data_IF_692775439069
#
_entry.id   IF_692775439069
#
_cell.length_a   1.000
_cell.length_b   1.000
_cell.length_c   1.000
_cell.angle_alpha   90.00
_cell.angle_beta   90.00
_cell.angle_gamma   90.00
#
_symmetry.space_group_name_H-M   'P 1'
#
loop_
_entity.id
_entity.type
_entity.pdbx_description
1 polymer ?
#
# COMPACT_ATOMS: atom_id res chain seq x y z
N UNK A 1 -15.99 -9.14 0.74
CA UNK A 1 -15.42 -8.20 0.81
C UNK A 1 -13.66 -8.53 0.01
N UNK A 2 -13.34 -7.29 -0.73
CA UNK A 2 -12.49 -7.38 -1.71
C UNK A 2 -11.10 -8.31 -1.12
N UNK A 3 -10.89 -9.29 -1.71
CA UNK A 3 -9.80 -10.50 -1.87
C UNK A 3 -8.30 -9.28 -1.92
N UNK A 4 -7.46 -8.64 -1.54
CA UNK A 4 -6.63 -7.84 -1.21
C UNK A 4 -5.18 -8.23 -2.65
N UNK A 5 -5.53 -9.55 -2.52
CA UNK A 5 -4.64 -10.97 -3.00
C UNK A 5 -4.60 -10.95 -4.97
N UNK A 6 -6.37 -10.69 -5.08
CA UNK A 6 -6.68 -10.90 -6.30
C UNK A 6 -6.32 -10.01 -7.42
N UNK A 7 -6.40 -10.17 -9.05
CA UNK A 7 -6.53 -9.05 -10.01
C UNK A 7 -7.90 -8.84 -10.35
N UNK A 8 -8.31 -7.48 -10.43
CA UNK A 8 -9.18 -6.87 -11.44
C UNK A 8 -10.02 -7.00 -11.79
N UNK A 9 -11.60 -7.39 -11.19
CA UNK A 9 -12.64 -8.11 -11.56
C UNK A 9 -14.05 -7.20 -12.11
N UNK A 10 -14.52 -7.16 -12.83
CA UNK A 10 -15.74 -6.62 -12.63
C UNK A 10 -16.93 -7.26 -12.90
N UNK A 11 -17.69 -6.71 -11.98
CA UNK A 11 -19.03 -7.39 -11.20
C UNK A 11 -19.87 -6.94 -11.65
N UNK A 12 -21.21 -7.68 -11.90
CA UNK A 12 -22.46 -7.00 -11.97
C UNK A 12 -23.33 -7.23 -10.02
N UNK A 13 -24.48 -6.54 -10.10
CA UNK A 13 -24.39 -6.10 -9.01
C UNK A 13 -26.21 -5.48 -9.23
N UNK A 14 -26.98 -5.85 -8.41
CA UNK A 14 -28.59 -5.70 -8.47
C UNK A 14 -28.97 -5.15 -7.70
N UNK A 15 -29.37 -3.44 -7.69
CA UNK A 15 -29.32 -2.60 -6.57
C UNK A 15 -31.13 -3.27 -6.11
N UNK A 16 -30.87 -3.22 -5.22
CA UNK A 16 -32.46 -3.92 -4.82
C UNK A 16 -33.34 -2.87 -4.42
N UNK A 17 -34.70 -2.76 -4.69
CA UNK A 17 -35.62 -1.47 -4.17
C UNK A 17 -35.68 -1.83 -2.91
N UNK A 18 -36.12 -0.24 -1.69
CA UNK A 18 -35.48 -0.10 -0.99
C UNK A 18 -36.38 -1.23 0.29
N UNK A 19 -35.55 -1.73 1.37
CA UNK A 19 -35.63 -2.80 2.09
C UNK A 19 -35.32 -4.31 1.91
N UNK A 20 -35.00 -4.56 1.01
CA UNK A 20 -35.14 -6.23 0.14
C UNK A 20 -32.94 -6.05 0.47
N UNK A 21 -32.66 -7.13 1.06
CA UNK A 21 -31.55 -8.09 1.17
C UNK A 21 -30.57 -8.03 -0.51
N UNK A 22 -29.95 -7.41 -0.69
CA UNK A 22 -29.25 -7.60 -1.93
C UNK A 22 -28.45 -8.68 -2.15
N UNK A 23 -28.80 -9.36 -2.77
CA UNK A 23 -28.24 -10.51 -3.73
C UNK A 23 -26.66 -10.62 -3.63
N UNK A 24 -25.51 -11.19 -3.15
CA UNK A 24 -23.92 -10.66 -3.50
C UNK A 24 -23.66 -10.70 -5.24
N UNK A 25 -22.85 -9.44 -5.12
CA UNK A 25 -22.22 -9.18 -6.51
C UNK A 25 -21.60 -10.30 -7.16
N UNK A 26 -21.82 -10.75 -8.36
CA UNK A 26 -22.11 -11.24 -9.48
C UNK A 26 -20.30 -11.48 -10.16
N UNK A 27 -19.35 -12.21 -10.19
CA UNK A 27 -18.24 -11.82 -11.23
C UNK A 27 -18.52 -12.17 -12.41
N UNK A 28 -18.35 -10.97 -13.48
CA UNK A 28 -18.49 -11.63 -15.01
C UNK A 28 -17.44 -11.76 -15.52
N UNK A 29 -16.09 -11.05 -15.58
CA UNK A 29 -14.39 -11.00 -16.01
C UNK A 29 -13.82 -10.90 -14.96
N UNK A 30 -12.55 -11.50 -14.77
CA UNK A 30 -11.35 -11.58 -13.73
C UNK A 30 -10.35 -10.93 -15.10
N UNK A 31 -9.55 -10.16 -14.81
CA UNK A 31 -8.53 -9.59 -15.79
C UNK A 31 -7.16 -10.51 -15.53
N UNK A 32 -7.40 -11.77 -15.58
CA UNK A 32 -7.02 -13.12 -14.81
C UNK A 32 -6.84 -14.22 -15.84
N UNK A 33 -5.77 -14.39 -16.75
CA UNK A 33 -6.41 -16.57 -17.23
C UNK A 33 -6.67 -17.32 -15.84
N UNK A 34 -7.21 -18.35 -16.60
CA UNK A 34 -7.56 -19.15 -15.50
C UNK A 34 -6.07 -19.79 -15.09
N UNK A 35 -5.27 -19.58 -15.60
CA UNK A 35 -3.82 -20.61 -15.14
C UNK A 35 -2.96 -19.58 -14.42
N UNK A 36 -3.20 -18.70 -14.49
CA UNK A 36 -2.19 -17.73 -13.39
C UNK A 36 -2.19 -17.65 -12.24
N UNK A 37 -2.40 -18.38 -11.40
CA UNK A 37 -2.52 -18.81 -10.09
C UNK A 37 -1.12 -18.59 -9.56
N UNK A 38 -1.02 -17.19 -8.92
CA UNK A 38 0.23 -16.88 -8.42
C UNK A 38 -0.23 -17.18 -6.82
N UNK A 39 1.00 -18.15 -5.86
CA UNK A 39 0.55 -18.25 -4.87
C UNK A 39 0.39 -17.54 -3.66
N UNK A 40 -0.34 -17.21 -3.26
CA UNK A 40 -0.57 -16.24 -1.84
C UNK A 40 0.49 -16.22 -0.91
N UNK A 41 1.09 -17.34 -1.06
CA UNK A 41 2.62 -17.14 0.06
C UNK A 41 3.78 -16.30 -0.08
N UNK A 42 4.13 -15.62 -1.84
CA UNK A 42 4.73 -14.84 -2.03
C UNK A 42 3.97 -13.77 -2.74
N UNK A 43 2.60 -13.46 -1.82
CA UNK A 43 2.51 -11.87 -1.83
C UNK A 43 2.74 -11.29 -0.80
N UNK A 44 3.02 -9.86 -0.44
CA UNK A 44 3.06 -9.42 0.46
C UNK A 44 1.63 -8.62 0.36
N UNK A 45 0.94 -8.71 1.57
CA UNK A 45 0.04 -8.02 1.89
C UNK A 45 0.06 -6.59 2.51
N UNK A 46 -0.68 -5.40 2.25
CA UNK A 46 -0.36 -4.01 2.57
C UNK A 46 -0.88 -3.92 3.94
N UNK A 47 -0.19 -3.39 4.89
CA UNK A 47 0.01 -3.02 6.27
C UNK A 47 -0.77 -1.39 6.27
N UNK A 48 -1.76 -0.92 6.89
CA UNK A 48 -1.54 0.74 6.76
C UNK A 48 -1.00 0.91 8.01
N UNK A 49 0.05 2.12 7.82
CA UNK A 49 1.28 2.33 8.85
C UNK A 49 0.48 3.95 9.18
N UNK A 50 0.95 4.53 10.27
CA UNK A 50 0.68 5.98 10.22
C UNK A 50 2.15 6.62 11.30
N UNK A 51 2.38 7.42 11.34
CA UNK A 51 3.98 7.84 11.49
C UNK A 51 3.41 9.57 11.70
N UNK A 52 4.65 9.91 13.02
CA UNK A 52 4.75 11.41 13.20
C UNK A 52 5.53 11.88 12.18
N UNK A 53 5.22 13.26 11.54
CA UNK A 53 6.16 13.45 10.73
C UNK A 53 6.38 15.19 11.41
N UNK A 54 7.15 16.07 10.59
CA UNK A 54 7.93 17.43 11.02
C UNK A 54 6.60 18.26 11.55
N UNK A 55 6.76 19.26 12.83
CA UNK A 55 5.81 20.11 13.02
C UNK A 55 4.66 19.60 13.79
N UNK A 56 4.81 18.07 14.19
CA UNK A 56 3.51 17.67 15.14
C UNK A 56 2.57 16.88 14.20
N UNK A 57 2.70 16.99 13.20
CA UNK A 57 1.54 16.07 11.94
C UNK A 57 1.85 14.37 12.05
N UNK A 58 0.98 13.81 11.20
CA UNK A 58 0.82 12.40 11.06
C UNK A 58 1.10 12.41 9.51
N UNK A 59 1.47 11.17 9.43
CA UNK A 59 1.22 11.39 7.69
C UNK A 59 1.43 9.62 7.46
N UNK A 60 0.71 9.22 6.72
CA UNK A 60 0.20 7.38 5.99
C UNK A 60 0.91 7.14 5.11
N UNK A 61 0.53 5.25 5.08
CA UNK A 61 1.11 4.88 3.96
C UNK A 61 0.89 3.32 4.47
N UNK A 62 1.43 2.02 3.51
CA UNK A 62 1.45 0.91 3.38
C UNK A 62 2.51 0.29 3.77
N UNK A 63 2.86 -0.43 4.45
CA UNK A 63 4.13 -0.95 4.65
C UNK A 63 3.53 -2.78 3.94
N UNK A 64 4.73 -3.17 3.11
CA UNK A 64 4.77 -4.11 2.74
C UNK A 64 5.83 -5.15 3.02
N UNK A 65 5.72 -6.03 3.94
CA UNK A 65 7.20 -6.72 4.17
C UNK A 65 7.29 -7.95 3.40
N UNK A 66 8.64 -8.77 3.26
CA UNK A 66 9.17 -9.32 2.22
C UNK A 66 8.13 -10.77 2.73
N UNK A 67 7.98 -10.88 1.45
CA UNK A 67 7.02 -12.03 0.71
C UNK A 67 7.76 -13.07 0.11
N UNK A 68 8.36 -14.36 0.86
CA UNK A 68 8.83 -15.38 -0.28
C UNK A 68 8.63 -16.79 0.43
N UNK A 69 8.05 -17.48 -0.04
CA UNK A 69 8.14 -19.48 -0.05
C UNK A 69 8.99 -19.64 0.40
N UNK A 70 10.22 -19.91 -0.22
CA UNK A 70 10.93 -20.67 -0.72
C UNK A 70 12.49 -20.33 0.04
N UNK A 71 12.68 -18.89 0.38
CA UNK A 71 13.52 -18.11 1.60
C UNK A 71 13.09 -17.65 2.03
N UNK A 72 14.43 -17.47 3.35
CA UNK A 72 14.26 -16.64 5.00
C UNK A 72 15.57 -15.56 4.77
N UNK A 73 15.09 -14.37 5.36
CA UNK A 73 15.92 -13.67 5.91
C UNK A 73 16.85 -14.84 7.20
N UNK A 74 18.07 -14.70 6.87
CA UNK A 74 18.85 -15.01 7.99
C UNK A 74 18.29 -14.19 9.63
N UNK A 75 18.55 -14.75 10.49
CA UNK A 75 18.21 -15.15 12.18
C UNK A 75 18.65 -13.24 12.24
N UNK A 76 17.89 -12.66 13.13
CA UNK A 76 18.59 -11.39 13.60
C UNK A 76 18.60 -10.38 12.53
N UNK A 77 18.31 -10.64 11.01
CA UNK A 77 18.49 -9.41 10.03
C UNK A 77 17.28 -9.06 9.50
N UNK A 78 17.27 -7.50 9.71
CA UNK A 78 16.33 -7.03 9.00
C UNK A 78 16.20 -6.55 7.53
N UNK A 79 15.22 -6.62 6.83
CA UNK A 79 14.80 -6.01 5.46
C UNK A 79 15.26 -4.91 4.24
N UNK A 80 16.08 -4.63 3.68
CA UNK A 80 16.14 -3.31 2.67
C UNK A 80 15.03 -2.78 3.17
N UNK A 81 14.75 -1.63 2.66
CA UNK A 81 13.40 -0.65 2.55
C UNK A 81 13.82 0.09 1.44
N UNK A 82 12.77 -0.22 0.41
CA UNK A 82 12.67 0.56 -0.43
C UNK A 82 11.25 1.45 -0.35
N UNK A 83 11.14 3.18 -0.27
CA UNK A 83 10.60 3.81 -0.12
C UNK A 83 9.89 4.40 -1.28
N UNK A 84 8.92 4.12 -1.69
CA UNK A 84 8.09 4.76 -3.06
C UNK A 84 7.20 5.87 -2.57
N UNK A 85 7.92 7.12 -3.37
CA UNK A 85 6.67 8.03 -3.02
C UNK A 85 5.77 8.25 -4.81
N UNK A 86 5.06 8.25 -4.40
CA UNK A 86 3.64 8.41 -5.63
C UNK A 86 4.11 9.31 -6.16
N UNK A 87 3.47 9.98 -7.15
CA UNK A 87 3.68 11.10 -8.75
C UNK A 87 2.20 11.77 -8.19
N UNK A 88 2.23 13.48 -8.69
CA UNK A 88 1.41 14.37 -8.31
C UNK A 88 0.81 14.41 -7.08
N UNK A 89 0.11 15.52 -6.77
CA UNK A 89 -0.39 15.80 -5.30
C UNK A 89 -1.71 14.94 -5.05
N UNK A 90 -2.36 14.45 -6.26
CA UNK A 90 -3.94 14.12 -6.35
C UNK A 90 -4.08 12.51 -6.33
N UNK A 91 -2.71 11.89 -6.27
CA UNK A 91 -2.43 10.57 -5.58
C UNK A 91 -2.53 10.05 -4.42
N UNK A 92 -2.86 8.26 -4.33
CA UNK A 92 -2.64 8.05 -2.93
C UNK A 92 -2.36 6.60 -3.14
N UNK A 93 -1.51 6.06 -2.26
CA UNK A 93 -1.15 4.00 -2.20
C UNK A 93 -2.28 3.59 -2.18
N UNK A 94 -2.14 2.87 -3.18
CA UNK A 94 -3.98 1.71 -3.34
C UNK A 94 -3.16 0.61 -2.66
N UNK A 95 -4.33 0.17 -2.08
CA UNK A 95 -3.95 -1.70 -1.65
C UNK A 95 -4.16 -2.63 -2.47
N UNK A 96 -4.17 -2.04 -4.09
CA UNK A 96 -4.47 -3.10 -4.86
C UNK A 96 -3.22 -3.83 -5.23
N UNK A 97 -3.26 -5.06 -5.67
CA UNK A 97 -1.80 -5.99 -5.85
C UNK A 97 -1.65 -5.07 -7.27
N UNK A 98 0.11 -4.95 -6.85
CA UNK A 98 0.88 -4.30 -7.70
C UNK A 98 2.34 -5.25 -8.35
N UNK A 99 1.99 -5.47 -9.48
CA UNK A 99 3.18 -6.21 -9.62
C UNK A 99 5.01 -5.64 -9.56
N UNK A 100 5.21 -4.34 -9.43
CA UNK A 100 6.25 -3.71 -9.09
C UNK A 100 6.70 -3.77 -7.58
N UNK A 101 5.83 -3.71 -6.70
CA UNK A 101 5.48 -3.88 -5.37
C UNK A 101 5.74 -5.47 -4.58
N UNK A 102 5.19 -6.38 -5.63
CA UNK A 102 5.41 -7.67 -5.79
C UNK A 102 6.62 -7.93 -5.88
N UNK A 103 7.08 -7.91 -6.92
CA UNK A 103 8.79 -8.36 -7.53
C UNK A 103 9.82 -8.31 -6.47
N UNK A 104 9.61 -7.11 -5.52
CA UNK A 104 10.59 -6.23 -4.49
C UNK A 104 10.68 -7.12 -3.32
N UNK A 105 8.87 -7.59 -2.88
CA UNK A 105 8.73 -8.17 -1.92
C UNK A 105 9.13 -9.85 -1.83
N UNK A 106 9.16 -10.37 -3.01
CA UNK A 106 9.30 -11.62 -3.06
C UNK A 106 10.88 -11.61 -3.03
N UNK A 107 11.74 -10.31 -3.18
CA UNK A 107 13.40 -11.07 -3.58
C UNK A 107 13.70 -10.55 -2.09
N UNK A 108 12.97 -10.17 -1.01
CA UNK A 108 13.21 -10.03 0.24
C UNK A 108 13.72 -8.64 0.85
N UNK A 109 12.84 -7.70 -0.06
CA UNK A 109 12.88 -6.46 0.22
C UNK A 109 11.81 -5.86 0.53
N UNK A 110 11.77 -5.00 1.54
CA UNK A 110 10.51 -4.54 2.21
C UNK A 110 10.18 -3.25 1.60
N UNK A 111 9.06 -3.06 1.47
CA UNK A 111 8.31 -1.67 0.13
C UNK A 111 7.79 -1.03 1.79
N UNK A 112 7.61 0.45 1.33
CA UNK A 112 6.74 1.60 1.99
C UNK A 112 6.07 2.53 1.20
N UNK A 113 4.88 2.60 0.50
CA UNK A 113 3.93 3.19 -0.15
C UNK A 113 3.64 4.57 0.87
N UNK A 114 4.20 5.63 0.37
CA UNK A 114 3.69 6.54 1.63
C UNK A 114 2.72 7.60 0.66
N UNK A 115 1.51 7.81 1.34
CA UNK A 115 0.97 9.14 1.20
C UNK A 115 1.30 10.04 1.85
N UNK A 116 2.16 10.93 1.42
CA UNK A 116 2.66 12.25 2.23
C UNK A 116 1.78 12.82 2.14
N UNK A 117 2.11 13.95 2.87
CA UNK A 117 0.84 15.26 3.35
C UNK A 117 0.86 16.02 1.98
N UNK A 118 -0.61 15.78 1.75
CA UNK A 118 -0.94 16.59 0.47
C UNK A 118 -1.67 15.33 -0.44
N UNK A 119 -1.55 13.97 -0.30
CA UNK A 119 -2.11 12.80 -0.51
C UNK A 119 -3.62 12.80 -0.94
N UNK A 120 -4.40 12.34 -1.74
CA UNK A 120 -6.04 12.08 -1.38
C UNK A 120 -6.32 10.95 -0.79
N UNK A 121 -7.78 11.35 -0.57
CA UNK A 121 -8.09 10.05 0.73
C UNK A 121 -8.11 10.74 2.20
N UNK A 122 -7.93 11.59 2.22
CA UNK A 122 -7.55 12.09 3.69
C UNK A 122 -8.14 13.21 4.04
N UNK A 123 -9.22 13.86 3.12
CA UNK A 123 -9.52 15.23 3.15
C UNK A 123 -8.77 16.68 2.89
N UNK A 124 -9.66 17.50 2.41
CA UNK A 124 -9.03 18.84 1.94
C UNK A 124 -7.62 19.20 2.57
N UNK A 125 -8.12 19.33 4.15
CA UNK A 125 -7.35 19.92 4.86
C UNK A 125 -5.96 19.02 4.69
N UNK A 126 -5.86 18.02 4.51
CA UNK A 126 -4.44 17.13 4.42
C UNK A 126 -3.94 17.37 2.93
N UNK A 127 -4.86 17.33 2.17
CA UNK A 127 -3.98 18.07 0.27
C UNK A 127 -3.91 19.00 0.40
N UNK A 128 -4.34 20.04 0.91
CA UNK A 128 -4.20 21.38 1.21
C UNK A 128 -2.52 21.92 1.82
N UNK A 129 -1.91 20.81 2.37
CA UNK A 129 -0.89 21.03 3.33
C UNK A 129 0.40 20.85 2.27
N UNK A 130 0.21 20.28 1.49
CA UNK A 130 1.40 20.19 0.11
C UNK A 130 1.68 21.54 -0.85
N UNK A 131 0.46 22.25 -0.54
CA UNK A 131 0.45 23.83 -1.59
C UNK A 131 1.51 24.47 -1.09
N UNK A 132 2.42 24.91 -2.15
CA UNK A 132 3.35 25.55 -2.25
C UNK A 132 4.61 25.06 -1.39
N UNK A 133 4.52 24.25 -0.78
CA UNK A 133 5.57 23.13 -0.09
C UNK A 133 6.31 21.77 -0.59
N UNK A 134 6.01 21.94 -2.18
CA UNK A 134 6.65 20.59 -3.01
C UNK A 134 8.14 20.68 -2.87
N UNK A 135 8.64 19.16 -2.71
CA UNK A 135 9.97 19.12 -2.39
C UNK A 135 10.58 19.43 -1.04
N UNK A 136 9.60 19.40 0.62
CA UNK A 136 10.15 19.86 1.19
C UNK A 136 9.07 18.98 2.10
N UNK A 137 7.65 18.92 2.05
CA UNK A 137 6.87 18.12 3.25
C UNK A 137 6.55 16.88 2.69
N UNK A 138 6.67 16.71 1.55
CA UNK A 138 6.48 15.40 0.68
C UNK A 138 8.04 14.60 1.11
N UNK A 139 9.11 15.21 1.10
CA UNK A 139 10.18 14.62 1.53
C UNK A 139 10.51 14.74 2.67
N UNK A 140 10.11 15.62 3.96
CA UNK A 140 10.21 15.06 4.70
C UNK A 140 9.37 13.71 5.70
N UNK A 141 7.71 14.04 5.01
CA UNK A 141 7.20 12.63 5.16
C UNK A 141 7.88 10.80 4.73
N UNK A 142 8.65 10.81 3.58
CA UNK A 142 9.19 10.04 2.76
C UNK A 142 10.34 9.74 4.02
N UNK A 143 11.23 10.64 4.44
CA UNK A 143 12.28 10.42 5.28
C UNK A 143 11.54 9.95 6.50
N UNK A 144 10.73 10.52 7.30
CA UNK A 144 9.80 10.08 8.65
C UNK A 144 9.44 8.67 8.09
N UNK A 145 8.62 8.49 7.87
CA UNK A 145 8.59 6.91 7.33
C UNK A 145 9.55 5.56 7.23
N UNK A 146 10.33 5.83 6.29
CA UNK A 146 11.61 5.61 6.44
C UNK A 146 12.45 5.48 8.27
N UNK A 147 12.68 6.47 8.85
CA UNK A 147 13.34 6.57 9.82
C UNK A 147 11.92 5.54 11.16
N UNK A 148 10.96 5.90 11.05
CA UNK A 148 9.64 4.95 11.69
C UNK A 148 9.70 3.47 11.71
N UNK A 149 10.19 3.19 10.36
CA UNK A 149 9.80 1.83 9.59
C UNK A 149 11.29 1.16 10.38
N UNK A 150 12.50 1.83 10.27
CA UNK A 150 13.76 1.11 11.03
C UNK A 150 13.82 1.40 12.55
N UNK A 151 13.04 2.61 13.13
CA UNK A 151 12.89 2.40 14.63
C UNK A 151 11.98 1.42 15.11
N UNK A 152 10.76 1.04 14.39
CA UNK A 152 9.95 -0.33 14.59
C UNK A 152 10.98 -1.80 14.17
N UNK A 153 12.06 -1.83 13.90
CA UNK A 153 12.42 -3.09 13.53
C UNK A 153 12.04 -3.55 12.19
N UNK A 154 11.30 -3.29 11.33
CA UNK A 154 10.67 -3.63 10.41
C UNK A 154 11.49 -3.23 9.01
N UNK A 155 12.74 -2.42 9.37
CA UNK A 155 13.83 -2.25 8.30
C UNK A 155 15.10 -1.78 8.68
N UNK A 156 16.25 -2.24 7.38
CA UNK A 156 17.23 -2.20 8.51
C UNK A 156 17.91 -0.72 7.86
N UNK A 157 18.44 0.02 9.27
CA UNK A 157 18.78 1.94 8.83
C UNK A 157 19.69 1.72 7.88
#
# INVERSE_FOLDING_TARGET
>A
GSELDAPGGIFSWNIPEKDAQAAPAEMIVASMSEDMRIDPAVISRPERVKFPTAGGDTSYGYYYAPANASFRAPANTKPPLLVKAHGGPTACARSSLSAGIQFWTSRGFAVLDVDYRGSTGYGRAYRDKLKGQWGVVDIEDVCAGATYLVKKGLADP
#
